data_IF_912507473822
#
_entry.id   IF_912507473822
#
_cell.length_a   1.000
_cell.length_b   1.000
_cell.length_c   1.000
_cell.angle_alpha   90.00
_cell.angle_beta   90.00
_cell.angle_gamma   90.00
#
_symmetry.space_group_name_H-M   'P 1'
#
loop_
_entity.id
_entity.type
_entity.pdbx_description
1 polymer ?
#
# COMPACT_ATOMS: atom_id res chain seq x y z
N UNK A 1 17.63 2.00 16.63
CA UNK A 1 17.70 2.86 18.25
C UNK A 1 16.78 2.48 18.95
N UNK A 2 15.14 2.73 18.68
CA UNK A 2 14.18 3.01 19.86
C UNK A 2 13.86 1.38 20.03
N UNK A 3 14.13 0.46 19.30
CA UNK A 3 13.92 -0.61 20.03
C UNK A 3 15.43 -1.19 20.80
N UNK A 4 16.24 -1.06 20.89
CA UNK A 4 17.34 -1.32 21.44
C UNK A 4 17.16 -0.19 22.92
N UNK A 5 16.87 0.63 22.46
CA UNK A 5 16.93 1.86 24.24
C UNK A 5 15.47 1.40 24.80
N UNK A 6 14.54 0.86 24.05
CA UNK A 6 13.03 -0.02 25.04
C UNK A 6 13.58 -0.76 25.77
N UNK A 7 14.27 -1.88 25.18
CA UNK A 7 14.29 -3.01 25.70
C UNK A 7 13.37 -4.11 26.01
N UNK A 8 12.18 -3.53 25.21
CA UNK A 8 10.98 -4.28 24.96
C UNK A 8 10.08 -4.32 23.68
N UNK A 9 9.68 -5.58 23.19
CA UNK A 9 9.05 -5.47 21.82
C UNK A 9 7.29 -5.08 22.75
N UNK A 10 7.07 -3.81 22.37
CA UNK A 10 5.98 -3.52 23.31
C UNK A 10 4.69 -3.53 22.38
N UNK A 11 4.48 -3.94 20.80
CA UNK A 11 3.44 -4.10 20.19
C UNK A 11 3.98 -5.35 19.09
N UNK A 12 3.45 -6.25 18.87
CA UNK A 12 3.65 -7.37 18.02
C UNK A 12 3.41 -7.05 16.80
N UNK A 13 4.34 -7.93 15.60
CA UNK A 13 4.36 -7.99 13.97
C UNK A 13 3.10 -8.76 14.27
N UNK A 14 1.92 -8.44 13.26
CA UNK A 14 0.88 -9.64 12.57
C UNK A 14 1.43 -10.03 11.55
N UNK A 15 1.60 -11.15 11.85
CA UNK A 15 1.72 -11.96 10.34
C UNK A 15 0.65 -13.05 9.93
N UNK A 16 0.60 -13.74 9.14
CA UNK A 16 -0.27 -14.63 8.08
C UNK A 16 0.63 -15.44 7.74
N UNK A 17 0.35 -16.91 7.97
CA UNK A 17 1.00 -18.46 6.98
C UNK A 17 1.03 -17.82 5.51
N UNK A 18 1.86 -18.35 4.69
CA UNK A 18 1.19 -18.31 3.40
C UNK A 18 0.63 -20.13 2.92
N UNK A 19 -0.43 -20.19 1.89
CA UNK A 19 -0.92 -21.25 1.54
C UNK A 19 -0.15 -21.68 0.57
N UNK A 20 1.01 -21.85 0.64
CA UNK A 20 1.94 -22.08 -0.27
C UNK A 20 2.31 -23.89 0.23
N UNK A 21 2.34 -24.01 1.06
CA UNK A 21 2.32 -25.34 1.74
C UNK A 21 4.17 -25.07 2.42
N UNK A 22 4.28 -23.50 2.47
CA UNK A 22 5.67 -23.78 3.51
C UNK A 22 4.95 -23.11 4.37
N UNK A 23 6.49 -22.85 5.77
CA UNK A 23 6.58 -22.15 7.05
C UNK A 23 6.74 -20.74 7.31
N UNK A 24 6.41 -20.26 5.57
CA UNK A 24 6.50 -19.01 5.79
C UNK A 24 5.44 -17.98 5.85
N UNK A 25 5.32 -17.09 6.29
CA UNK A 25 4.77 -15.60 6.83
C UNK A 25 4.64 -14.59 5.72
N UNK A 26 3.00 -13.88 5.50
CA UNK A 26 3.26 -12.60 4.73
C UNK A 26 3.22 -11.93 6.17
N UNK A 27 4.17 -10.71 6.39
CA UNK A 27 3.88 -9.73 7.55
C UNK A 27 2.86 -8.41 7.02
N UNK A 28 1.88 -8.65 7.81
CA UNK A 28 0.87 -7.83 7.80
C UNK A 28 0.63 -6.07 8.44
N UNK A 29 1.46 -6.43 9.34
CA UNK A 29 1.68 -4.98 10.07
C UNK A 29 3.32 -5.36 11.02
N UNK A 30 3.76 -4.32 11.24
CA UNK A 30 4.88 -4.23 11.44
C UNK A 30 5.90 -4.62 11.01
N UNK A 31 6.16 -4.56 9.54
CA UNK A 31 7.40 -4.74 8.53
C UNK A 31 8.71 -3.91 9.52
N UNK A 32 8.64 -2.70 10.04
CA UNK A 32 9.98 -2.26 10.01
C UNK A 32 10.52 -2.86 11.63
N UNK A 33 9.32 -3.47 12.29
CA UNK A 33 9.84 -3.91 13.50
C UNK A 33 10.54 -5.06 13.02
N UNK A 34 10.04 -5.87 12.02
CA UNK A 34 10.55 -7.38 11.59
C UNK A 34 11.86 -7.16 11.35
N UNK A 35 11.86 -6.02 10.22
CA UNK A 35 13.45 -5.79 9.58
C UNK A 35 14.90 -5.39 10.91
N UNK A 36 14.02 -4.41 11.78
CA UNK A 36 15.03 -3.96 13.06
C UNK A 36 15.43 -5.40 13.34
N UNK A 37 14.91 -6.02 14.23
CA UNK A 37 14.95 -7.08 15.08
C UNK A 37 15.59 -8.17 14.00
N UNK A 38 15.91 -8.34 12.71
CA UNK A 38 16.58 -8.88 11.55
C UNK A 38 18.04 -8.41 11.99
N UNK A 39 17.77 -7.25 11.58
CA UNK A 39 19.33 -6.33 11.86
C UNK A 39 19.67 -6.32 13.03
N UNK A 40 19.34 -6.70 14.09
CA UNK A 40 19.81 -6.50 15.45
C UNK A 40 20.11 -8.31 15.66
N UNK A 41 19.75 -8.91 14.95
CA UNK A 41 20.20 -10.72 14.66
C UNK A 41 20.10 -11.11 16.15
N UNK A 42 18.83 -10.66 16.16
CA UNK A 42 17.54 -11.59 17.23
C UNK A 42 17.24 -12.79 16.59
N UNK A 43 17.08 -13.80 17.04
CA UNK A 43 17.02 -15.36 16.37
C UNK A 43 15.08 -15.60 16.44
N UNK A 44 14.54 -15.20 16.91
CA UNK A 44 12.99 -15.24 16.92
C UNK A 44 12.34 -13.95 17.02
N UNK A 45 11.28 -13.74 16.85
CA UNK A 45 10.25 -12.90 17.36
C UNK A 45 8.86 -13.72 17.56
N UNK A 46 8.20 -12.36 18.49
CA UNK A 46 6.84 -12.91 18.98
C UNK A 46 6.02 -11.87 17.83
N UNK A 47 5.00 -12.84 17.64
CA UNK A 47 4.05 -12.07 16.42
C UNK A 47 2.69 -12.17 17.17
N UNK A 48 1.45 -11.69 16.47
CA UNK A 48 0.64 -12.46 16.33
C UNK A 48 0.52 -12.90 14.94
N UNK A 49 -0.43 -13.78 15.14
CA UNK A 49 -0.64 -15.32 13.74
C UNK A 49 -2.27 -14.77 13.56
N UNK A 50 -2.56 -14.37 12.27
CA UNK A 50 -4.06 -14.45 12.32
C UNK A 50 -4.22 -15.17 10.71
N UNK A 51 -5.31 -16.09 10.26
CA UNK A 51 -5.65 -16.96 9.27
C UNK A 51 -6.25 -16.00 8.39
N UNK A 52 -5.75 -16.40 7.21
CA UNK A 52 -6.70 -15.80 6.29
C UNK A 52 -8.19 -15.74 5.64
N UNK A 53 -9.00 -16.99 6.47
CA UNK A 53 -10.49 -16.79 6.45
C UNK A 53 -10.90 -16.04 7.92
N UNK A 54 -10.19 -15.39 8.96
CA UNK A 54 -10.29 -14.62 10.03
C UNK A 54 -11.30 -13.34 9.60
N UNK A 55 -12.82 -13.79 9.61
CA UNK A 55 -13.50 -12.29 9.95
C UNK A 55 -13.16 -11.21 10.69
N UNK A 56 -11.88 -11.21 11.30
CA UNK A 56 -11.65 -10.61 12.43
C UNK A 56 -10.72 -9.53 11.20
N UNK A 57 -9.69 -10.05 10.56
CA UNK A 57 -9.19 -9.59 9.81
C UNK A 57 -9.64 -9.20 8.12
N UNK A 58 -9.59 -7.85 8.16
CA UNK A 58 -10.21 -7.17 7.26
C UNK A 58 -9.07 -6.25 6.31
N UNK A 59 -8.91 -6.08 4.71
CA UNK A 59 -7.77 -6.29 3.86
C UNK A 59 -8.60 -4.75 3.30
N UNK A 60 -8.10 -3.66 3.16
CA UNK A 60 -8.64 -2.37 2.98
C UNK A 60 -7.38 -1.48 2.13
N UNK A 61 -7.50 -0.57 1.26
CA UNK A 61 -6.62 0.43 0.35
C UNK A 61 -6.35 1.86 0.97
N UNK A 62 -5.06 1.84 1.25
CA UNK A 62 -4.68 2.95 1.27
C UNK A 62 -4.60 4.17 -0.12
N UNK A 63 -4.58 4.79 -0.37
CA UNK A 63 -5.47 5.97 -0.90
C UNK A 63 -3.89 7.02 -0.72
N UNK A 64 -3.27 7.91 -1.90
CA UNK A 64 -2.36 8.56 -1.71
C UNK A 64 -2.95 10.11 -1.77
N UNK A 65 -2.73 10.74 -0.78
CA UNK A 65 -2.74 12.56 -1.09
C UNK A 65 -1.47 13.10 -1.23
N UNK A 66 -1.02 13.21 -2.15
CA UNK A 66 -0.29 14.22 -3.01
C UNK A 66 -0.66 15.46 -2.89
N UNK A 67 1.09 15.91 -2.30
CA UNK A 67 1.05 17.44 -2.43
C UNK A 67 2.74 17.79 -2.59
N UNK A 68 2.74 19.41 -2.89
CA UNK A 68 4.06 19.54 -2.78
C UNK A 68 4.89 19.62 -4.22
N UNK A 69 3.97 19.07 -5.31
CA UNK A 69 4.17 19.36 -6.88
C UNK A 69 3.07 19.87 -7.36
N UNK A 70 3.44 20.35 -8.76
CA UNK A 70 1.61 21.02 -9.57
C UNK A 70 1.71 19.82 -10.18
N UNK A 71 -0.43 19.67 -10.26
CA UNK A 71 -0.81 18.91 -11.07
C UNK A 71 -0.13 18.37 -12.33
N UNK A 72 0.20 19.17 -13.43
CA UNK A 72 0.87 19.12 -14.11
C UNK A 72 2.14 18.97 -14.96
N UNK A 73 2.91 18.72 -13.64
CA UNK A 73 4.15 17.99 -13.46
C UNK A 73 3.89 16.64 -12.96
N UNK A 74 3.48 16.36 -12.40
CA UNK A 74 2.50 15.03 -11.54
C UNK A 74 2.22 14.31 -13.15
N UNK A 75 1.18 15.02 -14.23
CA UNK A 75 0.61 14.33 -15.15
C UNK A 75 1.75 14.52 -16.14
N UNK A 76 2.70 15.13 -16.63
CA UNK A 76 3.93 14.86 -17.04
C UNK A 76 4.48 13.50 -16.79
N UNK A 77 4.64 13.33 -15.36
CA UNK A 77 5.81 11.54 -15.05
C UNK A 77 4.73 11.10 -15.49
N UNK A 78 3.30 11.49 -14.68
CA UNK A 78 2.70 9.69 -15.58
C UNK A 78 2.36 9.46 -16.34
N UNK A 79 2.36 10.51 -17.53
CA UNK A 79 2.56 10.12 -19.05
C UNK A 79 3.80 9.62 -19.33
N UNK A 80 4.86 9.84 -18.77
CA UNK A 80 6.12 9.01 -19.43
C UNK A 80 6.10 7.72 -19.18
N UNK A 81 5.30 7.57 -18.19
CA UNK A 81 4.89 5.90 -17.67
C UNK A 81 4.89 5.01 -19.12
N UNK A 82 5.63 4.16 -19.35
CA UNK A 82 5.87 3.25 -20.27
C UNK A 82 4.50 1.96 -20.05
N UNK A 83 3.65 1.61 -20.60
CA UNK A 83 2.62 0.66 -20.52
C UNK A 83 1.51 1.24 -19.72
N UNK A 84 1.44 2.66 -19.44
CA UNK A 84 0.37 3.24 -19.14
C UNK A 84 -0.54 4.34 -19.77
N UNK A 85 -1.23 3.86 -20.34
CA UNK A 85 -2.03 5.20 -20.79
C UNK A 85 -3.28 6.17 -19.77
N UNK A 86 -2.93 7.15 -20.01
CA UNK A 86 -3.35 8.17 -19.06
C UNK A 86 -4.78 8.73 -19.84
N UNK A 87 -5.98 8.50 -19.32
CA UNK A 87 -7.27 8.89 -19.64
C UNK A 87 -7.91 9.64 -19.15
N UNK A 88 -8.35 10.80 -19.57
CA UNK A 88 -8.96 11.74 -19.14
C UNK A 88 -10.32 11.25 -19.12
N UNK A 89 -11.16 11.03 -17.77
CA UNK A 89 -12.26 10.39 -17.62
C UNK A 89 -13.54 11.56 -18.04
N UNK A 90 -14.35 11.92 -19.57
CA UNK A 90 -15.31 12.15 -19.42
C UNK A 90 -16.22 11.53 -19.39
N UNK A 91 -17.62 12.29 -18.65
CA UNK A 91 -18.91 11.48 -17.74
C UNK A 91 -19.94 11.02 -19.10
N UNK A 92 -19.26 11.28 -20.46
CA UNK A 92 -20.44 10.49 -21.41
C UNK A 92 -19.25 9.64 -22.46
N UNK A 93 -18.46 9.32 -22.02
CA UNK A 93 -17.66 8.01 -22.18
C UNK A 93 -17.39 6.90 -21.64
N UNK A 94 -17.97 5.69 -22.35
CA UNK A 94 -17.40 4.38 -21.14
C UNK A 94 -16.16 3.84 -21.47
N UNK A 95 -15.58 3.56 -20.98
CA UNK A 95 -14.33 3.01 -21.08
C UNK A 95 -14.44 1.59 -20.81
N UNK A 96 -14.06 0.77 -21.79
CA UNK A 96 -13.94 -0.65 -21.67
C UNK A 96 -13.34 -1.35 -19.97
N UNK A 97 -14.24 -1.99 -19.45
CA UNK A 97 -13.56 -2.74 -17.98
C UNK A 97 -12.50 -3.24 -18.24
N UNK A 98 -11.19 -2.73 -17.51
CA UNK A 98 -9.98 -3.48 -17.72
C UNK A 98 -9.85 -4.85 -17.06
N UNK A 99 -9.35 -5.48 -17.50
CA UNK A 99 -8.77 -7.18 -16.52
C UNK A 99 -8.57 -6.35 -15.09
N UNK A 100 -7.56 -5.61 -14.57
CA UNK A 100 -7.36 -4.89 -13.52
C UNK A 100 -8.15 -4.03 -13.66
N UNK A 101 -8.42 -3.54 -12.06
CA UNK A 101 -9.18 -2.02 -11.59
C UNK A 101 -7.94 -1.33 -12.05
N UNK A 102 -8.74 0.04 -12.62
CA UNK A 102 -7.23 1.15 -12.54
C UNK A 102 -6.74 1.66 -11.93
N UNK A 103 -5.50 2.58 -11.45
CA UNK A 103 -5.20 3.56 -10.50
C UNK A 103 -6.20 4.72 -10.99
N UNK A 104 -6.98 5.66 -10.12
CA UNK A 104 -7.69 6.92 -10.43
C UNK A 104 -6.70 8.08 -9.46
N UNK A 105 -6.74 9.06 -10.88
CA UNK A 105 -5.99 10.26 -10.15
C UNK A 105 -7.00 11.56 -10.58
N UNK A 106 -7.45 11.75 -9.47
CA UNK A 106 -8.16 12.96 -9.04
C UNK A 106 -7.59 14.26 -8.70
N UNK A 107 -7.60 15.43 -9.50
CA UNK A 107 -6.75 16.41 -9.56
C UNK A 107 -7.64 17.76 -8.31
N UNK A 108 -6.98 18.78 -8.06
CA UNK A 108 -7.81 19.46 -7.28
C UNK A 108 -9.03 20.67 -7.77
N UNK A 109 -8.54 20.74 -9.20
CA UNK A 109 -9.21 20.91 -10.21
C UNK A 109 -11.04 20.45 -10.69
N UNK A 110 -10.97 19.25 -10.12
CA UNK A 110 -12.04 18.23 -10.65
C UNK A 110 -12.23 17.15 -11.61
N UNK A 111 -10.43 17.45 -12.61
CA UNK A 111 -10.48 16.43 -13.27
C UNK A 111 -10.23 15.29 -12.56
N UNK A 112 -10.87 13.91 -13.62
CA UNK A 112 -10.30 12.76 -12.93
C UNK A 112 -9.70 11.98 -13.98
N UNK A 113 -8.71 11.64 -14.25
CA UNK A 113 -7.92 10.19 -14.94
C UNK A 113 -7.99 8.92 -14.58
N UNK A 114 -8.26 8.23 -15.24
CA UNK A 114 -7.65 7.08 -15.25
C UNK A 114 -6.15 6.62 -15.48
N UNK A 115 -5.51 5.47 -15.04
CA UNK A 115 -4.36 5.45 -15.52
C UNK A 115 -4.32 3.89 -16.08
N UNK A 116 -4.44 3.70 -17.19
CA UNK A 116 -4.70 2.15 -17.97
C UNK A 116 -3.84 1.47 -17.78
N UNK A 117 -3.61 0.17 -17.82
CA UNK A 117 -2.12 -0.71 -18.33
C UNK A 117 -3.35 -1.80 -19.00
N UNK A 118 -2.65 -2.50 -19.73
CA UNK A 118 -2.65 -4.10 -20.29
C UNK A 118 -1.71 -4.82 -19.87
N UNK A 119 -1.78 -5.43 -18.48
CA UNK A 119 -0.78 -6.37 -18.01
C UNK A 119 -0.84 -7.87 -18.60
N UNK A 120 0.19 -8.38 -18.79
CA UNK A 120 -0.14 -9.58 -19.33
C UNK A 120 -0.15 -10.20 -18.10
N UNK A 121 0.20 -10.29 -16.50
CA UNK A 121 0.43 -10.80 -15.91
C UNK A 121 -0.11 -10.23 -14.44
N UNK A 122 -0.36 -10.72 -13.53
CA UNK A 122 -0.24 -10.01 -12.18
C UNK A 122 0.99 -9.15 -11.49
N UNK A 123 1.88 -9.91 -11.82
CA UNK A 123 3.32 -9.61 -11.91
C UNK A 123 3.60 -8.31 -12.48
N UNK A 124 3.36 -7.94 -13.35
CA UNK A 124 3.01 -6.54 -14.50
C UNK A 124 2.48 -5.76 -14.04
N UNK A 125 1.07 -6.06 -13.81
CA UNK A 125 0.02 -4.98 -12.98
C UNK A 125 1.06 -4.51 -11.25
N UNK A 126 1.55 -4.85 -10.87
CA UNK A 126 2.67 -4.75 -9.46
C UNK A 126 3.72 -3.71 -9.86
N UNK A 127 4.12 -4.23 -11.17
CA UNK A 127 5.19 -3.40 -11.30
C UNK A 127 4.41 -1.85 -11.85
N UNK A 128 3.67 -2.10 -12.67
CA UNK A 128 2.79 -1.07 -12.96
C UNK A 128 2.64 -0.06 -11.89
N UNK A 129 2.20 -0.48 -10.68
CA UNK A 129 1.46 0.15 -9.36
C UNK A 129 3.29 1.18 -9.03
N UNK A 130 4.03 -0.03 -8.98
CA UNK A 130 5.59 0.86 -8.46
C UNK A 130 5.89 2.21 -8.95
N UNK A 131 5.97 1.54 -10.30
CA UNK A 131 6.06 3.08 -10.93
C UNK A 131 5.19 4.10 -11.15
N UNK A 132 4.08 4.05 -11.22
CA UNK A 132 2.92 5.31 -10.56
C UNK A 132 3.59 5.46 -9.41
N UNK A 133 4.13 4.79 -8.43
CA UNK A 133 3.80 5.69 -6.43
C UNK A 133 5.26 6.14 -7.25
N UNK A 134 6.22 5.53 -7.70
CA UNK A 134 7.86 6.05 -7.67
C UNK A 134 7.77 7.56 -8.36
N UNK A 135 6.43 7.80 -9.48
CA UNK A 135 6.51 8.85 -10.27
C UNK A 135 6.11 9.93 -9.45
N UNK A 136 5.93 10.04 -8.81
CA UNK A 136 5.71 11.23 -7.38
C UNK A 136 6.53 11.17 -5.99
N UNK A 137 6.84 9.36 -5.50
CA UNK A 137 7.56 9.60 -3.79
C UNK A 137 8.86 10.13 -3.94
N UNK A 138 9.41 10.84 -4.59
CA UNK A 138 10.42 11.30 -4.53
C UNK A 138 10.65 13.12 -4.61
N UNK A 139 9.64 13.42 -5.22
CA UNK A 139 9.17 14.66 -5.89
C UNK A 139 7.92 15.62 -5.07
N UNK A 140 7.40 14.93 -4.60
CA UNK A 140 6.21 15.48 -3.44
C UNK A 140 6.08 14.82 -2.35
N UNK A 141 5.64 15.29 -0.99
CA UNK A 141 5.05 14.67 -0.03
C UNK A 141 3.76 13.81 0.08
N UNK A 142 3.19 13.01 0.71
CA UNK A 142 1.80 12.23 0.49
C UNK A 142 1.57 12.01 1.57
N UNK A 143 0.38 11.54 2.10
CA UNK A 143 -0.45 11.63 3.10
C UNK A 143 -1.60 10.13 2.62
N UNK A 144 -2.09 9.11 3.72
CA UNK A 144 -2.54 8.15 3.24
C UNK A 144 -3.95 8.51 4.20
N UNK A 145 -4.90 7.90 2.55
CA UNK A 145 -6.29 8.04 3.12
C UNK A 145 -6.96 7.29 2.75
N UNK A 146 -8.32 6.33 3.37
CA UNK A 146 -9.14 5.97 2.89
C UNK A 146 -10.06 6.14 1.87
N UNK A 147 -10.18 7.57 2.17
CA UNK A 147 -11.02 8.50 1.37
C UNK A 147 -10.82 8.34 -0.30
N UNK A 148 -12.32 8.63 -0.98
CA UNK A 148 -12.10 7.98 -2.64
C UNK A 148 -12.80 10.00 -3.30
N UNK A 149 -12.88 10.77 -2.42
CA UNK A 149 -13.34 12.35 -2.79
C UNK A 149 -12.07 13.24 -2.31
N UNK A 150 -12.10 14.20 -3.23
CA UNK A 150 -11.03 15.04 -2.77
C UNK A 150 -10.80 16.25 -1.85
N UNK A 151 -12.35 16.86 -2.06
CA UNK A 151 -12.98 17.92 -1.40
C UNK A 151 -11.79 18.11 -0.06
N UNK A 152 -11.99 17.17 0.77
CA UNK A 152 -11.69 17.56 2.08
C UNK A 152 -10.06 18.04 2.31
N UNK A 153 -9.25 17.47 1.21
CA UNK A 153 -7.86 17.82 0.90
C UNK A 153 -7.46 19.38 0.50
N UNK A 154 -8.33 19.62 0.28
CA UNK A 154 -8.22 21.16 -0.49
C UNK A 154 -8.29 22.19 0.67
N UNK A 155 -8.78 21.86 1.75
CA UNK A 155 -8.34 22.78 3.01
C UNK A 155 -7.74 22.46 3.94
N UNK A 156 -6.74 21.26 4.16
CA UNK A 156 -5.49 21.21 4.41
C UNK A 156 -4.61 21.31 3.76
N UNK A 157 -4.55 20.76 2.65
CA UNK A 157 -2.80 21.13 1.93
C UNK A 157 -2.99 22.36 0.61
N UNK A 158 -2.59 23.29 1.16
CA UNK A 158 -2.91 24.31 -0.33
C UNK A 158 -2.47 24.56 -1.30
N UNK A 159 -1.36 23.33 -1.55
CA UNK A 159 -0.52 22.93 -2.70
C UNK A 159 -0.52 21.33 -2.96
N UNK A 160 -2.56 20.93 -2.80
CA UNK A 160 -2.73 19.61 -2.95
C UNK A 160 -2.75 19.60 -4.18
N UNK A 161 -1.82 18.35 -4.94
CA UNK A 161 -1.25 18.12 -6.04
C UNK A 161 -2.72 16.92 -6.63
N UNK A 162 -3.11 15.99 -6.16
CA UNK A 162 -3.87 14.73 -6.67
C UNK A 162 -3.78 13.75 -5.57
N UNK A 163 -5.55 13.53 -5.35
CA UNK A 163 -5.65 12.31 -4.84
C UNK A 163 -5.84 10.43 -6.04
N UNK A 164 -4.50 10.23 -5.20
CA UNK A 164 -4.70 8.44 -6.15
C UNK A 164 -5.21 7.79 -5.45
N UNK A 165 -6.40 6.75 -6.14
CA UNK A 165 -7.29 5.96 -5.78
C UNK A 165 -6.56 4.55 -6.46
N UNK A 166 -6.00 3.57 -5.56
CA UNK A 166 -5.78 2.53 -5.69
C UNK A 166 -6.71 1.01 -6.12
N UNK A 167 -6.71 0.42 -6.67
CA UNK A 167 -7.11 -0.85 -6.83
C UNK A 167 -7.39 -1.43 -5.49
N UNK A 168 -8.89 -2.51 -5.28
CA UNK A 168 -8.52 -3.11 -4.51
C UNK A 168 -7.94 -4.42 -4.40
N UNK A 169 -7.53 -5.01 -3.61
CA UNK A 169 -6.80 -6.59 -3.62
C UNK A 169 -7.83 -7.40 -2.40
N UNK A 170 -7.64 -8.96 -3.17
CA UNK A 170 -8.02 -9.55 -1.92
C UNK A 170 -6.96 -10.01 -1.09
N UNK A 171 -7.00 -10.71 -0.05
CA UNK A 171 -6.23 -11.07 0.49
C UNK A 171 -5.43 -12.74 -0.05
N UNK A 172 -5.97 -13.25 -0.74
CA UNK A 172 -6.20 -14.59 -1.68
C UNK A 172 -4.77 -14.12 -2.33
N UNK A 173 -5.19 -13.07 -3.02
CA UNK A 173 -4.04 -12.45 -4.05
C UNK A 173 -2.83 -11.57 -3.51
N UNK A 174 -3.05 -11.55 -2.18
CA UNK A 174 -1.59 -10.94 -1.66
C UNK A 174 -0.40 -12.20 -0.96
N UNK A 175 -1.47 -12.86 -0.70
CA UNK A 175 -0.81 -14.34 -0.31
C UNK A 175 -0.25 -15.08 -1.75
N UNK A 176 -0.55 -14.94 -2.81
CA UNK A 176 -0.19 -15.78 -4.18
C UNK A 176 0.97 -14.53 -4.08
N UNK A 177 0.87 -12.87 -4.17
CA UNK A 177 2.43 -12.73 -4.37
C UNK A 177 3.27 -12.68 -3.56
N UNK A 178 3.07 -12.74 -1.95
CA UNK A 178 3.84 -12.77 -1.20
C UNK A 178 4.92 -14.48 -1.63
N UNK A 179 4.24 -15.23 -1.89
CA UNK A 179 4.60 -16.74 -2.13
C UNK A 179 5.31 -16.42 -3.15
N UNK A 180 5.44 -15.94 -3.89
CA UNK A 180 6.58 -15.42 -5.28
C UNK A 180 7.76 -14.64 -4.90
N UNK A 181 7.35 -13.90 -3.49
CA UNK A 181 8.13 -13.04 -3.02
C UNK A 181 8.42 -11.62 -3.77
N UNK A 182 6.87 -11.40 -4.13
CA UNK A 182 6.27 -10.01 -4.78
C UNK A 182 5.94 -8.85 -4.18
N UNK A 183 6.33 -8.06 -3.89
CA UNK A 183 5.36 -7.13 -2.97
C UNK A 183 5.17 -5.86 -3.22
N UNK A 184 3.92 -5.58 -3.23
CA UNK A 184 3.32 -4.05 -3.55
C UNK A 184 4.20 -2.82 -3.26
N UNK A 185 3.81 -1.76 -3.75
CA UNK A 185 4.39 -0.20 -3.31
C UNK A 185 3.77 -0.17 -1.74
N UNK A 186 4.76 0.29 -1.05
CA UNK A 186 4.74 0.92 0.04
C UNK A 186 3.08 1.69 0.62
N UNK A 187 2.43 1.07 1.42
CA UNK A 187 1.18 2.10 1.58
C UNK A 187 -0.59 2.24 0.79
N UNK A 188 -0.21 1.33 0.16
CA UNK A 188 -1.37 1.28 -0.77
C UNK A 188 -2.25 0.13 -0.30
N UNK A 189 -1.72 -0.89 0.61
CA UNK A 189 -2.74 -1.51 1.32
C UNK A 189 -2.91 -1.24 2.94
N UNK A 190 -3.95 -1.73 3.87
CA UNK A 190 -3.99 -1.57 5.15
C UNK A 190 -4.72 -3.04 5.39
N UNK A 191 -4.15 -3.21 6.87
CA UNK A 191 -4.55 -4.38 7.11
C UNK A 191 -5.49 -3.64 8.47
N UNK A 192 -6.64 -4.55 9.02
CA UNK A 192 -7.39 -4.10 10.10
C UNK A 192 -7.70 -5.48 10.77
N UNK A 193 -6.90 -5.47 12.04
CA UNK A 193 -7.50 -7.15 12.83
C UNK A 193 -7.76 -6.47 14.31
N UNK A 194 -8.65 -7.55 14.96
CA UNK A 194 -9.88 -7.41 15.79
C UNK A 194 -9.70 -8.63 16.95
N UNK A 195 -9.52 -8.48 17.78
CA UNK A 195 -8.54 -8.08 18.97
C UNK A 195 -7.09 -7.90 18.18
N UNK A 196 -6.64 -6.95 18.49
CA UNK A 196 -5.27 -6.56 17.95
C UNK A 196 -4.14 -6.66 19.14
N UNK A 197 -3.31 -7.77 19.21
CA UNK A 197 -2.64 -7.29 20.42
C UNK A 197 -1.25 -5.83 20.65
N UNK A 198 -2.11 -5.60 21.65
CA UNK A 198 -1.11 -4.28 21.83
C UNK A 198 -0.25 -4.74 23.35
N UNK A 199 0.69 -3.36 23.44
CA UNK A 199 1.18 -3.22 25.07
C UNK A 199 1.60 -4.43 25.46
N UNK A 200 2.02 -5.69 24.81
CA UNK A 200 2.95 -6.92 25.03
C UNK A 200 3.88 -6.75 26.14
N UNK A 201 4.76 -5.83 25.62
CA UNK A 201 6.08 -5.46 26.63
C UNK A 201 6.84 -6.77 26.40
N UNK A 202 6.94 -7.13 25.41
CA UNK A 202 7.66 -8.55 25.93
C UNK A 202 9.80 -8.29 25.43
N UNK A 203 10.20 -8.70 26.71
CA UNK A 203 11.51 -8.31 26.76
C UNK A 203 12.29 -9.06 25.67
N UNK A 204 13.32 -7.86 24.95
CA UNK A 204 14.09 -8.63 24.16
C UNK A 204 15.11 -9.66 24.70
N UNK A 205 15.04 -9.65 25.45
CA UNK A 205 16.32 -10.94 25.89
C UNK A 205 15.75 -12.13 25.97
N UNK A 206 14.53 -11.88 25.72
CA UNK A 206 13.79 -13.14 25.65
C UNK A 206 14.04 -13.84 24.03
N UNK A 207 13.89 -13.16 23.13
CA UNK A 207 13.77 -13.36 21.92
C UNK A 207 15.28 -13.87 21.10
#
# INVERSE_FOLDING_TARGET
EQLRGAGVLRHTPIVMPLTDGTERYMVLDGANRVTSLHELEFPHLVAQLVEADDQNVNLQTWNHVVWGMSPKSLMSELRKLKDVDVVKVDTHKSVDAPKYAPVNARLPDGKLYLLLEEPTDLANHIATLHAIVNAYKTSASLDRTSQTFIEPFREVHKDLTALIIFPRFKIRTLLKLAGRKIVLPTGITRFTVSPRTLHLNYPLHEL
#
